data_IF_109859137494
#
_entry.id   IF_109859137494
#
_cell.length_a   1.000
_cell.length_b   1.000
_cell.length_c   1.000
_cell.angle_alpha   90.00
_cell.angle_beta   90.00
_cell.angle_gamma   90.00
#
_symmetry.space_group_name_H-M   'P 1'
#
loop_
_entity.id
_entity.type
_entity.pdbx_description
1 polymer ?
#
# COMPACT_ATOMS: atom_id res chain seq x y z
N UNK A 1 -0.19 15.85 -9.25
CA UNK A 1 1.29 15.43 -9.30
C UNK A 1 1.43 14.50 -10.43
N UNK A 2 2.25 14.74 -11.25
CA UNK A 2 2.50 13.49 -12.45
C UNK A 2 2.96 12.06 -11.66
N UNK A 3 2.60 11.20 -12.25
CA UNK A 3 2.89 9.61 -11.98
C UNK A 3 4.14 9.42 -12.19
N UNK A 4 5.29 9.69 -12.83
CA UNK A 4 6.57 9.57 -13.12
C UNK A 4 7.78 9.84 -11.82
N UNK A 5 7.07 10.90 -11.01
CA UNK A 5 7.73 11.35 -9.93
C UNK A 5 7.65 10.39 -8.66
N UNK A 6 6.67 9.64 -8.37
CA UNK A 6 6.38 8.53 -8.02
C UNK A 6 7.25 7.32 -8.05
N UNK A 7 7.35 6.61 -9.30
CA UNK A 7 7.88 5.71 -9.89
C UNK A 7 9.55 5.89 -9.42
N UNK A 8 9.89 7.01 -9.91
CA UNK A 8 11.13 7.60 -9.73
C UNK A 8 11.57 7.43 -7.83
N UNK A 9 10.64 7.84 -6.96
CA UNK A 9 11.18 7.98 -5.80
C UNK A 9 11.03 5.96 -4.93
N UNK A 10 10.40 5.46 -5.73
CA UNK A 10 10.19 4.01 -5.41
C UNK A 10 11.52 3.26 -6.22
N UNK A 11 11.91 3.40 -7.25
CA UNK A 11 13.47 3.02 -7.56
C UNK A 11 14.59 3.69 -6.68
N UNK A 12 14.88 4.79 -6.14
CA UNK A 12 15.36 5.24 -4.94
C UNK A 12 15.58 4.87 -3.82
N UNK A 13 14.19 3.82 -3.34
CA UNK A 13 13.86 3.28 -2.36
C UNK A 13 14.28 1.97 -2.46
N UNK A 14 14.24 1.18 -3.98
CA UNK A 14 14.84 0.07 -4.08
C UNK A 14 16.72 -0.25 -4.11
N UNK A 15 17.09 0.89 -4.62
CA UNK A 15 18.56 1.13 -4.34
C UNK A 15 18.83 1.20 -3.29
N UNK A 16 18.12 1.65 -2.02
CA UNK A 16 18.81 1.54 -0.53
C UNK A 16 18.48 0.42 0.02
N UNK A 17 17.53 -0.60 -0.58
CA UNK A 17 17.05 -1.53 0.12
C UNK A 17 17.83 -2.99 -0.47
N UNK A 18 18.17 -3.64 0.75
CA UNK A 18 18.91 -5.18 0.26
C UNK A 18 17.75 -6.05 -0.27
N UNK A 19 17.83 -7.74 -0.62
CA UNK A 19 17.20 -8.70 -1.17
C UNK A 19 15.85 -8.82 -0.02
N UNK A 20 14.95 -8.30 0.29
CA UNK A 20 13.75 -8.13 0.67
C UNK A 20 12.27 -7.49 0.66
N UNK A 21 11.63 -7.61 1.27
CA UNK A 21 10.50 -6.94 1.35
C UNK A 21 9.82 -5.60 1.83
N UNK A 22 9.42 -4.34 1.53
CA UNK A 22 9.36 -3.34 2.34
C UNK A 22 7.17 -3.54 2.30
N UNK A 23 6.69 -2.91 3.38
CA UNK A 23 5.37 -3.04 3.58
C UNK A 23 5.03 -1.45 4.18
N UNK A 24 4.64 -0.42 3.29
CA UNK A 24 4.15 0.58 3.58
C UNK A 24 2.84 0.86 3.94
N UNK A 25 1.90 1.06 5.06
CA UNK A 25 0.67 1.10 5.10
C UNK A 25 0.05 2.26 5.33
N UNK A 26 -1.50 2.62 4.28
CA UNK A 26 -1.52 3.66 4.38
C UNK A 26 -2.60 4.22 5.59
N UNK A 27 -2.66 5.37 6.43
CA UNK A 27 -3.94 5.30 7.31
C UNK A 27 -5.40 4.77 7.03
N UNK A 28 -6.01 4.85 8.47
CA UNK A 28 -7.56 4.60 8.32
C UNK A 28 -8.30 6.00 8.72
N UNK A 29 -9.73 5.91 8.59
CA UNK A 29 -10.50 6.68 9.11
C UNK A 29 -10.04 6.89 10.71
N UNK A 30 -10.37 7.72 11.27
CA UNK A 30 -10.16 7.93 12.75
C UNK A 30 -11.08 8.62 13.40
N UNK A 31 -11.62 7.97 14.09
CA UNK A 31 -12.96 8.19 14.89
C UNK A 31 -12.79 9.31 15.52
N UNK A 32 -13.32 10.80 15.44
CA UNK A 32 -13.77 11.76 16.66
C UNK A 32 -14.51 11.53 17.45
N UNK A 33 -15.53 10.73 17.45
CA UNK A 33 -16.74 10.57 18.03
C UNK A 33 -17.92 9.80 17.57
N UNK A 34 -18.13 8.78 18.33
CA UNK A 34 -19.40 8.23 17.81
C UNK A 34 -19.02 7.54 16.68
N UNK A 35 -20.14 8.55 15.60
CA UNK A 35 -19.90 8.06 14.24
C UNK A 35 -19.50 9.26 13.44
N UNK A 36 -18.62 10.23 13.98
CA UNK A 36 -18.15 11.17 13.40
C UNK A 36 -16.34 10.85 13.20
N UNK A 37 -15.89 11.24 12.36
CA UNK A 37 -14.58 11.24 11.89
C UNK A 37 -13.68 12.05 11.76
N UNK A 38 -12.94 12.34 12.10
CA UNK A 38 -11.80 13.67 11.69
C UNK A 38 -11.51 13.57 10.31
N UNK A 39 -11.16 14.91 9.81
CA UNK A 39 -11.03 14.79 8.36
C UNK A 39 -9.82 13.66 8.18
N UNK A 40 -9.87 13.16 6.68
CA UNK A 40 -8.79 12.24 6.65
C UNK A 40 -7.21 12.89 6.22
N UNK A 41 -6.50 12.09 6.87
CA UNK A 41 -4.77 12.80 6.88
C UNK A 41 -4.38 11.37 6.46
N UNK A 42 -3.76 11.11 5.27
CA UNK A 42 -2.97 9.77 4.60
C UNK A 42 -1.39 10.24 5.62
N UNK A 43 -1.10 9.20 5.66
CA UNK A 43 0.01 8.08 5.97
C UNK A 43 1.32 9.43 5.38
N UNK A 44 2.45 9.74 5.34
CA UNK A 44 3.16 11.20 4.87
C UNK A 44 4.08 10.24 3.86
N UNK A 45 4.86 9.07 4.19
CA UNK A 45 5.51 7.85 3.82
C UNK A 45 5.12 7.32 2.50
N UNK A 46 3.92 6.60 2.72
CA UNK A 46 2.73 5.91 1.67
C UNK A 46 2.60 7.16 0.64
N UNK A 47 1.68 8.28 0.99
CA UNK A 47 1.62 9.35 -0.14
C UNK A 47 2.96 9.42 -0.83
N UNK A 48 3.70 9.83 0.27
CA UNK A 48 4.61 10.56 -0.70
C UNK A 48 5.49 9.02 -1.75
N UNK A 49 5.29 7.65 -1.82
CA UNK A 49 5.69 6.97 -2.62
C UNK A 49 4.71 6.52 -3.91
N UNK A 50 3.27 7.13 -2.89
CA UNK A 50 1.91 6.76 -4.34
C UNK A 50 1.32 7.75 -4.51
N UNK A 51 1.08 8.67 -3.66
CA UNK A 51 0.22 9.68 -4.32
C UNK A 51 -1.05 9.80 -4.08
N UNK A 52 -1.04 8.60 -3.49
CA UNK A 52 -2.82 7.82 -3.31
C UNK A 52 -3.20 8.80 -1.98
N UNK A 53 -4.22 8.91 -1.92
CA UNK A 53 -5.00 9.61 -0.82
C UNK A 53 -6.57 8.97 -0.64
N UNK A 54 -6.37 7.43 -0.41
CA UNK A 54 -7.32 7.08 -0.01
C UNK A 54 -6.69 6.03 0.86
N UNK A 55 -7.94 5.52 1.63
CA UNK A 55 -7.39 4.94 3.49
C UNK A 55 -7.71 3.56 3.08
N UNK A 56 -7.48 2.45 3.61
CA UNK A 56 -7.12 1.14 3.80
C UNK A 56 -6.50 0.19 2.37
N UNK A 57 -4.94 0.90 2.18
CA UNK A 57 -4.39 0.87 1.39
C UNK A 57 -2.82 0.65 1.41
N UNK A 58 -2.26 -0.55 0.89
CA UNK A 58 -0.59 -1.08 1.18
C UNK A 58 0.01 -0.63 -0.29
N UNK A 59 0.88 -0.48 0.21
CA UNK A 59 2.09 -0.21 -0.70
C UNK A 59 3.31 -1.63 -0.72
N UNK A 60 3.22 -2.17 -0.96
CA UNK A 60 4.28 -3.35 -0.98
C UNK A 60 5.70 -3.13 -2.56
N UNK A 61 6.83 -3.17 -1.71
CA UNK A 61 7.67 -3.14 -3.10
C UNK A 61 8.67 -4.42 -2.11
N UNK A 62 9.03 -5.49 -3.62
CA UNK A 62 10.12 -6.54 -3.55
C UNK A 62 11.00 -6.38 -4.22
N UNK A 63 12.07 -6.66 -3.44
CA UNK A 63 13.20 -6.68 -4.00
C UNK A 63 14.07 -7.84 -4.11
N UNK A 64 14.30 -8.78 -4.97
CA UNK A 64 14.71 -10.22 -4.69
C UNK A 64 15.82 -10.28 -6.41
N UNK A 65 17.09 -10.95 -6.26
CA UNK A 65 17.82 -11.20 -7.20
C UNK A 65 17.82 -9.90 -8.24
N UNK A 66 18.20 -8.53 -7.62
CA UNK A 66 18.20 -7.42 -8.49
C UNK A 66 16.78 -7.23 -8.82
N UNK A 67 16.15 -8.19 -9.06
CA UNK A 67 14.18 -8.07 -9.54
C UNK A 67 13.28 -7.27 -8.85
N UNK A 68 12.79 -5.95 -9.10
CA UNK A 68 12.11 -5.25 -8.22
C UNK A 68 10.57 -5.27 -8.97
N UNK A 69 9.79 -5.36 -7.86
CA UNK A 69 8.56 -5.36 -8.08
C UNK A 69 7.52 -4.51 -7.22
N UNK A 70 6.66 -3.71 -7.73
CA UNK A 70 5.47 -2.96 -7.14
C UNK A 70 4.33 -3.42 -7.19
N UNK A 71 3.98 -3.74 -5.76
CA UNK A 71 2.53 -3.97 -5.41
C UNK A 71 1.87 -3.02 -5.13
N UNK A 72 0.68 -2.94 -4.78
CA UNK A 72 -0.57 -2.01 -4.72
C UNK A 72 -1.60 -2.77 -4.27
N UNK A 73 -2.01 -2.59 -2.84
CA UNK A 73 -3.14 -3.39 -2.41
C UNK A 73 -4.27 -1.95 -2.40
N UNK A 74 -5.67 -2.28 -2.63
CA UNK A 74 -6.39 -0.72 -2.15
C UNK A 74 -7.77 -1.93 -2.36
N UNK A 75 -8.59 -0.56 -1.75
CA UNK A 75 -9.88 -1.28 -1.69
C UNK A 75 -10.78 -1.41 -3.34
N UNK A 76 -11.38 -2.45 -3.66
CA UNK A 76 -12.28 -2.55 -5.05
C UNK A 76 -12.95 -1.41 -5.18
N UNK A 77 -13.77 -1.25 -6.38
CA UNK A 77 -14.42 -0.09 -6.52
C UNK A 77 -15.94 -1.08 -5.88
N UNK A 78 -16.63 0.16 -5.04
CA UNK A 78 -18.31 -0.28 -4.73
C UNK A 78 -19.19 0.54 -5.10
N UNK A 79 -19.85 0.40 -6.08
CA UNK A 79 -21.29 1.26 -6.55
C UNK A 79 -21.54 1.74 -5.58
N UNK A 80 -22.79 1.39 -4.75
CA UNK A 80 -22.64 1.39 -3.43
C UNK A 80 -22.72 2.49 -2.44
N UNK A 81 -21.05 2.16 -1.93
CA UNK A 81 -20.18 3.13 -1.56
C UNK A 81 -20.01 4.18 -2.23
N UNK A 82 -19.52 4.32 -3.16
CA UNK A 82 -19.15 5.25 -4.23
C UNK A 82 -20.22 6.37 -4.28
N UNK A 83 -21.83 6.16 -3.98
CA UNK A 83 -22.51 7.12 -3.64
C UNK A 83 -22.56 7.99 -3.20
N UNK A 84 -22.19 7.49 -1.65
CA UNK A 84 -22.12 8.04 -0.23
C UNK A 84 -20.57 9.10 -0.72
N UNK A 85 -19.38 7.93 -0.02
CA UNK A 85 -17.98 8.22 0.11
C UNK A 85 -17.57 8.51 -0.93
N UNK A 86 -17.77 8.79 -2.59
CA UNK A 86 -17.18 9.35 -3.42
C UNK A 86 -16.26 8.35 -4.13
N UNK A 87 -16.29 8.63 -5.78
CA UNK A 87 -15.24 7.64 -6.40
C UNK A 87 -14.12 7.23 -5.78
N UNK A 88 -13.78 5.38 -5.97
CA UNK A 88 -12.57 5.11 -5.45
C UNK A 88 -11.32 4.97 -6.58
N UNK A 89 -9.95 4.92 -6.31
CA UNK A 89 -9.29 4.78 -7.43
C UNK A 89 -9.59 3.38 -8.55
N UNK A 90 -9.67 2.21 -7.45
CA UNK A 90 -9.90 0.86 -8.29
C UNK A 90 -8.98 0.27 -8.61
N UNK A 91 -9.06 -0.82 -8.81
CA UNK A 91 -7.82 -1.53 -8.73
C UNK A 91 -7.05 -1.37 -10.44
N UNK A 92 -8.13 -1.19 -11.46
CA UNK A 92 -7.64 -1.59 -12.54
C UNK A 92 -6.92 0.14 -12.59
N UNK A 93 -7.41 1.03 -12.63
CA UNK A 93 -6.59 2.51 -12.71
C UNK A 93 -5.68 2.41 -11.47
N UNK A 94 -5.09 1.64 -10.49
CA UNK A 94 -4.34 1.96 -9.56
C UNK A 94 -3.10 1.00 -10.15
N UNK A 95 -3.62 0.21 -10.91
CA UNK A 95 -1.98 -0.74 -11.93
C UNK A 95 -1.66 0.75 -12.86
N UNK A 96 -2.13 1.19 -13.56
CA UNK A 96 -2.24 2.09 -14.91
C UNK A 96 -0.99 3.54 -13.90
N UNK A 97 -2.25 4.59 -13.24
CA UNK A 97 -2.03 5.20 -12.94
C UNK A 97 -0.82 5.44 -11.71
N UNK A 98 -1.07 4.49 -10.69
CA UNK A 98 0.59 4.02 -10.29
C UNK A 98 1.62 4.00 -11.01
N UNK A 99 1.55 3.04 -11.48
CA UNK A 99 3.10 2.37 -12.33
C UNK A 99 3.29 1.38 -10.97
N UNK A 100 2.17 0.50 -11.23
CA UNK A 100 2.58 -0.88 -10.08
C UNK A 100 2.52 -2.04 -11.39
N UNK A 101 3.62 -2.71 -10.44
CA UNK A 101 3.44 -4.32 -11.91
C UNK A 101 2.08 -5.06 -11.31
N UNK A 102 1.26 -5.27 -10.22
CA UNK A 102 0.35 -6.10 -9.86
C UNK A 102 -0.58 -4.95 -8.78
N UNK A 103 -1.62 -4.87 -8.63
CA UNK A 103 -2.63 -4.02 -7.98
C UNK A 103 -3.94 -5.78 -7.05
N UNK A 104 -4.08 -5.38 -6.09
CA UNK A 104 -4.67 -6.53 -6.08
C UNK A 104 -5.73 -5.62 -4.58
N UNK A 105 -7.02 -6.50 -4.26
CA UNK A 105 -8.14 -6.00 -3.10
C UNK A 105 -6.84 -6.16 -1.91
N UNK A 106 -7.50 -5.43 -0.86
CA UNK A 106 -6.50 -5.13 0.67
C UNK A 106 -7.10 -6.32 1.23
N UNK A 107 -8.19 -7.17 0.88
CA UNK A 107 -9.03 -8.23 1.78
C UNK A 107 -8.07 -9.04 1.73
N UNK A 108 -7.44 -9.54 0.13
CA UNK A 108 -6.19 -10.74 -0.11
C UNK A 108 -4.62 -10.43 0.30
N UNK A 109 -4.75 -8.64 1.12
CA UNK A 109 -3.78 -8.98 1.37
C UNK A 109 -2.63 -9.96 2.14
N UNK A 110 -3.44 -10.56 3.03
CA UNK A 110 -2.61 -11.65 3.73
C UNK A 110 -2.27 -12.98 2.95
N UNK A 111 -3.38 -13.43 2.45
CA UNK A 111 -2.92 -13.93 1.14
C UNK A 111 -1.59 -13.89 0.51
N UNK A 112 -1.61 -12.72 -0.30
CA UNK A 112 -0.84 -12.49 -0.88
C UNK A 112 0.57 -12.53 -0.71
N UNK A 113 0.51 -11.98 0.29
CA UNK A 113 2.09 -11.95 1.29
C UNK A 113 2.71 -13.47 1.93
N UNK A 114 1.65 -14.28 1.96
CA UNK A 114 1.88 -15.38 2.27
C UNK A 114 2.78 -16.14 0.87
N UNK A 115 2.19 -15.58 -0.06
CA UNK A 115 3.27 -16.42 -1.47
C UNK A 115 4.46 -15.32 -1.69
N UNK A 116 4.35 -14.01 -1.10
CA UNK A 116 5.42 -13.41 -1.64
C UNK A 116 6.64 -13.48 -0.59
N UNK A 117 6.40 -13.67 0.73
CA UNK A 117 7.37 -13.49 2.04
C UNK A 117 8.53 -14.92 1.15
N UNK A 118 8.18 -15.90 1.11
CA UNK A 118 9.38 -16.81 0.92
C UNK A 118 10.30 -16.58 0.23
N UNK A 119 11.63 -16.81 0.45
CA UNK A 119 13.20 -16.48 -0.29
C UNK A 119 13.12 -15.11 -0.08
N UNK A 120 12.47 -14.02 0.85
CA UNK A 120 13.40 -12.90 0.96
C UNK A 120 14.18 -12.80 1.75
N UNK A 121 15.34 -11.93 2.78
CA UNK A 121 15.66 -12.24 3.83
C UNK A 121 15.60 -11.28 4.96
N UNK A 122 15.09 -10.12 4.08
CA UNK A 122 14.55 -8.24 5.01
C UNK A 122 12.75 -8.37 4.85
N UNK A 123 12.36 -8.02 5.88
CA UNK A 123 11.33 -7.42 6.03
C UNK A 123 11.43 -6.16 6.71
N UNK A 124 11.23 -4.66 5.34
CA UNK A 124 11.34 -3.21 6.23
C UNK A 124 9.74 -3.33 6.67
N UNK A 125 9.24 -3.05 7.56
CA UNK A 125 7.81 -1.98 8.24
C UNK A 125 8.13 -0.98 9.15
N UNK A 126 7.33 0.10 8.88
CA UNK A 126 7.02 0.98 9.67
C UNK A 126 6.79 0.50 11.35
N UNK A 127 7.51 0.34 13.00
CA UNK A 127 7.04 -0.41 13.57
C UNK A 127 5.97 0.69 14.74
N UNK A 128 5.30 1.77 14.05
CA UNK A 128 4.50 2.31 15.14
C UNK A 128 3.42 2.52 14.34
N UNK A 129 3.20 1.89 12.85
CA UNK A 129 2.13 2.52 11.85
C UNK A 129 1.25 1.32 11.78
N UNK A 130 0.24 1.52 11.57
CA UNK A 130 -0.77 0.41 11.46
C UNK A 130 -0.36 -1.61 11.78
N UNK A 131 -0.76 -1.52 12.92
CA UNK A 131 -0.08 -2.59 14.09
C UNK A 131 -0.94 -4.25 13.48
N UNK A 132 -2.28 -3.79 12.81
CA UNK A 132 -2.89 -4.68 12.16
C UNK A 132 -2.56 -5.33 10.95
N UNK A 133 -1.97 -4.58 10.00
CA UNK A 133 -0.62 -4.73 8.45
C UNK A 133 0.32 -5.41 9.00
N UNK A 134 1.20 -4.57 10.46
CA UNK A 134 2.32 -5.43 10.51
C UNK A 134 2.15 -6.79 11.01
N UNK A 135 1.28 -7.02 12.13
CA UNK A 135 1.04 -8.42 12.56
C UNK A 135 0.96 -8.88 11.46
N UNK A 136 0.07 -9.38 10.71
CA UNK A 136 0.13 -10.05 9.70
C UNK A 136 1.16 -10.30 8.57
N UNK A 137 2.25 -9.30 8.42
CA UNK A 137 3.43 -10.09 8.11
C UNK A 137 4.32 -10.43 8.55
N UNK A 138 4.42 -10.50 10.02
CA UNK A 138 5.55 -10.87 10.98
C UNK A 138 4.89 -12.22 11.58
N UNK A 139 3.49 -12.72 11.20
CA UNK A 139 3.33 -13.86 11.60
C UNK A 139 3.71 -15.37 10.72
N UNK A 140 4.27 -15.03 9.59
CA UNK A 140 4.88 -15.82 8.82
C UNK A 140 6.61 -15.46 8.48
#
# INVERSE_FOLDING_TARGET
MQSTDFANRRERLFEKMDNGIAVIASNTFMTRSNDTEFPFRQNSNFRYLTGINEPDSVLVLSKKDSQTKTYIFIRPNNELEEMWMGKRLGLEKAKDLLGADEAFAIEDFEKIMEGLLPGHKNLYVHFHERLDITNKVQKN
#
